data_IF_401505335419
#
_entry.id   IF_401505335419
#
_cell.length_a   1.000
_cell.length_b   1.000
_cell.length_c   1.000
_cell.angle_alpha   90.00
_cell.angle_beta   90.00
_cell.angle_gamma   90.00
#
_symmetry.space_group_name_H-M   'P 1'
#
loop_
_entity.id
_entity.type
_entity.pdbx_description
1 polymer ?
#
# COMPACT_ATOMS: atom_id res chain seq x y z
N UNK A 1 -46.52 -1.63 -42.77
CA UNK A 1 -46.78 -0.13 -42.04
C UNK A 1 -47.02 -1.25 -40.82
N UNK A 2 -45.81 -0.27 -39.69
CA UNK A 2 -45.23 0.43 -39.40
C UNK A 2 -44.61 0.35 -38.30
N UNK A 3 -43.08 0.53 -38.67
CA UNK A 3 -42.06 0.35 -37.36
C UNK A 3 -42.74 1.07 -36.21
N UNK A 4 -42.59 0.30 -34.75
CA UNK A 4 -42.52 1.20 -33.58
C UNK A 4 -40.77 1.80 -33.31
N UNK A 5 -40.51 2.51 -33.92
CA UNK A 5 -39.21 2.85 -33.26
C UNK A 5 -39.54 3.56 -31.92
N UNK A 6 -39.68 2.58 -31.22
CA UNK A 6 -38.98 3.49 -30.06
C UNK A 6 -37.71 3.98 -29.87
N UNK A 7 -37.42 5.54 -29.60
CA UNK A 7 -36.48 6.10 -30.05
C UNK A 7 -35.80 5.66 -29.01
N UNK A 8 -34.53 5.01 -28.64
CA UNK A 8 -33.75 5.03 -27.79
C UNK A 8 -33.49 6.19 -26.70
N UNK A 9 -34.20 6.13 -25.44
CA UNK A 9 -33.69 6.94 -24.87
C UNK A 9 -32.26 7.37 -24.21
N UNK A 10 -31.70 8.51 -24.65
CA UNK A 10 -30.56 8.64 -24.43
C UNK A 10 -30.17 8.30 -23.32
N UNK A 11 -28.37 7.53 -23.58
CA UNK A 11 -27.63 7.13 -22.54
C UNK A 11 -27.41 8.08 -21.57
N UNK A 12 -27.37 8.34 -20.43
CA UNK A 12 -27.32 9.69 -19.90
C UNK A 12 -26.74 8.80 -18.44
N UNK A 13 -25.01 9.12 -18.41
CA UNK A 13 -24.20 8.89 -17.18
C UNK A 13 -25.05 9.31 -16.30
N UNK A 14 -25.01 8.66 -14.84
CA UNK A 14 -25.24 9.09 -13.35
C UNK A 14 -24.39 10.25 -13.11
N UNK A 15 -25.28 11.40 -12.49
CA UNK A 15 -24.60 12.42 -11.58
C UNK A 15 -24.07 11.82 -10.32
N UNK A 16 -22.34 12.17 -10.40
CA UNK A 16 -21.81 11.71 -8.80
C UNK A 16 -21.46 12.92 -7.83
N UNK A 17 -21.64 12.79 -6.64
CA UNK A 17 -21.57 13.75 -5.77
C UNK A 17 -20.33 13.48 -5.12
N UNK A 18 -19.16 14.24 -5.47
CA UNK A 18 -18.02 13.96 -4.12
C UNK A 18 -18.25 14.32 -2.58
N UNK A 19 -18.12 13.27 -1.75
CA UNK A 19 -18.47 13.17 -0.59
C UNK A 19 -17.65 14.16 -0.05
N UNK A 20 -18.06 15.49 1.07
CA UNK A 20 -17.22 15.77 1.47
C UNK A 20 -16.03 15.29 2.26
N UNK A 21 -15.17 15.51 2.83
CA UNK A 21 -13.78 15.48 3.27
C UNK A 21 -14.07 15.49 4.44
N UNK A 22 -14.29 14.74 5.75
CA UNK A 22 -14.42 14.84 6.98
C UNK A 22 -12.82 15.90 7.44
N UNK A 23 -13.10 17.15 8.30
CA UNK A 23 -12.24 17.73 8.88
C UNK A 23 -10.52 17.38 9.05
N UNK A 24 -10.94 16.06 10.18
CA UNK A 24 -10.09 15.28 10.84
C UNK A 24 -9.27 14.27 9.37
N UNK A 25 -9.84 14.11 8.73
CA UNK A 25 -9.34 12.90 7.44
C UNK A 25 -7.63 13.97 7.38
N UNK A 26 -6.46 12.93 7.54
CA UNK A 26 -5.11 13.55 7.15
C UNK A 26 -4.67 13.64 5.80
N UNK A 27 -4.26 15.23 5.56
CA UNK A 27 -3.70 15.59 4.10
C UNK A 27 -2.72 14.85 3.45
N UNK A 28 -1.96 14.80 2.62
CA UNK A 28 -0.79 14.44 2.04
C UNK A 28 -0.61 15.81 1.16
N UNK A 29 -1.13 16.88 1.40
CA UNK A 29 -0.87 18.20 0.68
C UNK A 29 0.22 18.67 1.40
N UNK A 30 1.28 18.78 0.96
CA UNK A 30 2.32 19.69 1.92
C UNK A 30 2.92 20.96 1.16
N UNK A 31 1.93 21.90 1.59
CA UNK A 31 2.54 23.15 1.61
C UNK A 31 4.07 23.69 1.23
N UNK A 32 4.03 24.63 0.86
CA UNK A 32 5.68 25.68 1.06
C UNK A 32 5.88 25.99 2.37
N UNK A 33 5.35 26.29 3.17
CA UNK A 33 4.95 26.73 4.43
C UNK A 33 5.29 25.22 5.65
N UNK A 34 5.05 24.41 4.95
CA UNK A 34 5.08 22.99 6.03
C UNK A 34 6.58 22.17 5.31
N UNK A 35 6.66 22.95 4.32
CA UNK A 35 8.20 21.92 3.70
C UNK A 35 9.27 22.60 4.03
N UNK A 36 9.66 21.55 5.25
CA UNK A 36 10.84 21.82 5.59
C UNK A 36 11.72 20.77 5.66
N UNK A 37 13.14 20.55 5.66
CA UNK A 37 14.03 19.32 4.69
C UNK A 37 14.84 19.44 5.86
N UNK A 38 14.99 20.37 6.93
CA UNK A 38 16.81 20.14 8.02
C UNK A 38 15.78 18.95 8.97
N UNK A 39 14.87 18.72 9.01
CA UNK A 39 15.13 17.33 10.18
C UNK A 39 15.23 15.91 9.45
N UNK A 40 15.94 15.58 10.15
CA UNK A 40 16.27 13.70 10.32
C UNK A 40 14.91 12.83 10.62
N UNK A 41 15.10 11.52 9.43
CA UNK A 41 14.05 10.88 9.53
C UNK A 41 13.76 10.45 10.97
N UNK A 42 14.83 9.81 11.70
CA UNK A 42 14.60 9.45 12.85
C UNK A 42 12.86 10.17 13.64
N UNK A 43 12.78 11.33 13.47
CA UNK A 43 11.18 11.21 14.31
C UNK A 43 10.02 10.47 13.51
N UNK A 44 10.02 9.97 12.38
CA UNK A 44 9.17 9.28 11.30
C UNK A 44 8.71 8.03 12.09
N UNK A 45 10.00 7.65 12.75
CA UNK A 45 9.77 5.94 13.20
C UNK A 45 9.52 6.00 14.34
N UNK A 46 9.97 7.29 15.68
CA UNK A 46 9.62 7.38 16.74
C UNK A 46 7.76 7.81 16.73
N UNK A 47 7.49 8.68 16.03
CA UNK A 47 5.87 9.02 15.73
C UNK A 47 5.34 7.55 15.20
N UNK A 48 5.65 6.57 14.36
CA UNK A 48 4.98 5.22 14.15
C UNK A 48 5.03 4.45 15.14
N UNK A 49 6.26 4.15 15.86
CA UNK A 49 5.90 3.23 17.08
C UNK A 49 5.06 3.57 18.22
N UNK A 50 5.24 5.29 18.48
CA UNK A 50 4.69 5.32 19.13
C UNK A 50 2.61 5.46 19.22
N UNK A 51 2.51 5.49 17.76
CA UNK A 51 0.92 5.86 17.79
C UNK A 51 0.44 4.21 17.34
N UNK A 52 1.14 3.06 16.96
CA UNK A 52 0.71 2.17 16.63
C UNK A 52 1.06 1.15 17.63
N UNK A 53 2.05 1.44 19.13
CA UNK A 53 1.74 0.41 20.04
C UNK A 53 1.04 0.25 20.96
N UNK A 54 -0.37 0.99 20.80
CA UNK A 54 -1.24 0.70 21.51
C UNK A 54 -2.02 0.05 21.07
N UNK A 55 -1.95 -0.12 19.81
CA UNK A 55 -3.05 -0.86 19.20
C UNK A 55 -2.34 -2.64 19.10
N UNK A 56 -1.06 -2.75 18.62
CA UNK A 56 -0.31 -3.53 18.55
C UNK A 56 -0.15 -4.56 20.05
N UNK A 57 -0.28 -3.50 20.75
CA UNK A 57 -0.54 -4.33 22.40
C UNK A 57 -1.46 -4.66 22.53
N UNK A 58 -2.80 -4.44 22.75
CA UNK A 58 -3.77 -4.78 22.87
C UNK A 58 -4.18 -5.81 21.83
N UNK A 59 -3.88 -6.27 20.66
CA UNK A 59 -3.98 -7.87 20.01
C UNK A 59 -3.32 -8.65 20.57
N UNK A 60 -1.83 -8.23 20.59
CA UNK A 60 -0.71 -9.22 21.45
C UNK A 60 -1.67 -9.53 22.57
N UNK A 61 -2.08 -8.96 23.75
CA UNK A 61 -2.99 -9.63 24.93
C UNK A 61 -3.68 -10.07 24.56
N UNK A 62 -4.92 -9.88 23.82
CA UNK A 62 -5.72 -10.64 23.04
C UNK A 62 -5.30 -11.98 22.81
N UNK A 63 -4.74 -11.73 21.66
CA UNK A 63 -3.86 -13.22 20.50
C UNK A 63 -3.14 -14.23 21.82
N UNK A 64 -2.81 -13.60 22.78
CA UNK A 64 -1.54 -14.50 23.68
C UNK A 64 -2.22 -14.86 25.18
N UNK A 65 -3.60 -14.41 25.11
CA UNK A 65 -3.85 -14.35 26.46
C UNK A 65 -4.40 -16.12 27.40
N UNK A 66 -4.46 -16.84 26.20
CA UNK A 66 -4.52 -18.14 26.54
C UNK A 66 -3.22 -19.23 26.47
N UNK A 67 -2.42 -17.94 26.29
CA UNK A 67 -0.56 -19.03 25.90
C UNK A 67 -0.11 -19.07 27.54
N UNK A 68 0.15 -20.63 27.59
CA UNK A 68 0.79 -20.99 28.92
C UNK A 68 2.10 -20.07 28.85
N UNK A 69 1.49 -19.80 30.77
CA UNK A 69 2.96 -19.01 30.91
C UNK A 69 2.52 -17.49 31.45
N UNK A 70 1.60 -17.26 30.89
CA UNK A 70 0.52 -15.73 30.71
C UNK A 70 2.47 -14.69 30.30
N UNK A 71 2.28 -14.71 28.97
CA UNK A 71 3.64 -13.97 28.98
C UNK A 71 4.01 -12.46 28.85
N UNK A 72 4.62 -11.99 29.64
CA UNK A 72 4.69 -10.76 30.66
C UNK A 72 5.01 -9.88 29.00
N UNK A 73 4.23 -8.34 29.15
CA UNK A 73 4.74 -7.39 28.21
C UNK A 73 5.98 -6.87 28.97
N UNK A 74 7.15 -6.63 27.78
CA UNK A 74 8.41 -6.70 28.20
C UNK A 74 8.58 -4.86 27.43
N UNK A 75 8.57 -3.97 28.07
CA UNK A 75 8.52 -2.49 27.53
C UNK A 75 9.78 -1.96 26.89
N UNK A 76 11.13 -2.47 27.25
CA UNK A 76 12.11 -2.12 26.78
C UNK A 76 12.85 -3.18 26.76
N UNK A 77 13.63 -3.30 25.49
CA UNK A 77 14.27 -4.58 24.58
C UNK A 77 15.19 -4.97 25.79
N UNK A 78 15.78 -3.74 26.33
CA UNK A 78 16.98 -3.83 26.98
C UNK A 78 16.76 -4.92 28.28
N UNK A 79 15.45 -4.83 28.60
CA UNK A 79 15.43 -5.80 29.97
C UNK A 79 14.37 -7.19 29.72
N UNK A 80 14.74 -7.37 28.45
CA UNK A 80 14.49 -9.01 28.11
C UNK A 80 15.25 -9.78 28.91
N UNK A 81 14.46 -10.91 29.72
CA UNK A 81 15.16 -11.80 30.43
C UNK A 81 15.64 -12.98 30.14
N UNK A 82 16.69 -13.52 29.65
CA UNK A 82 17.44 -14.96 29.12
C UNK A 82 15.97 -16.41 29.64
N UNK A 83 15.99 -16.54 28.87
CA UNK A 83 15.29 -17.68 28.79
C UNK A 83 13.49 -17.52 29.32
N UNK A 84 12.94 -16.67 29.52
CA UNK A 84 11.15 -16.20 29.86
C UNK A 84 11.07 -15.56 28.91
N UNK A 85 9.40 -16.50 28.70
CA UNK A 85 8.77 -16.65 27.75
C UNK A 85 8.00 -14.86 27.95
N UNK A 86 8.61 -14.01 27.08
CA UNK A 86 7.85 -12.68 27.08
C UNK A 86 7.25 -11.89 25.37
N UNK A 87 7.03 -11.07 25.65
CA UNK A 87 6.57 -10.45 24.09
C UNK A 87 6.93 -8.86 23.94
N UNK A 88 7.75 -8.33 22.97
CA UNK A 88 8.42 -7.02 23.14
C UNK A 88 7.77 -6.64 21.72
N UNK A 89 7.39 -5.28 21.60
CA UNK A 89 7.20 -4.21 20.80
C UNK A 89 8.07 -3.71 20.10
N UNK A 90 8.31 -3.62 18.84
CA UNK A 90 9.38 -2.90 18.06
C UNK A 90 9.24 -2.28 16.69
N UNK A 91 9.90 -1.64 15.78
CA UNK A 91 9.67 -1.73 14.48
C UNK A 91 11.22 -2.36 14.03
N UNK A 92 10.53 -3.43 13.08
CA UNK A 92 11.20 -4.23 12.08
C UNK A 92 12.55 -3.54 11.48
N UNK A 93 13.76 -3.50 11.42
CA UNK A 93 14.60 -3.12 10.44
C UNK A 93 15.29 -4.63 10.04
N UNK A 94 15.53 -4.76 8.63
CA UNK A 94 15.91 -5.70 7.73
C UNK A 94 17.28 -5.09 7.54
N UNK A 95 18.60 -5.69 7.17
CA UNK A 95 19.94 -5.63 7.46
C UNK A 95 19.10 -6.54 6.01
N UNK A 96 19.21 -5.87 4.71
CA UNK A 96 19.41 -6.26 3.40
C UNK A 96 20.52 -6.37 2.50
N UNK A 97 21.49 -7.90 2.56
CA UNK A 97 22.65 -7.83 1.56
C UNK A 97 22.85 -6.96 0.06
N UNK A 98 21.80 -7.80 -0.26
CA UNK A 98 21.42 -6.80 -1.94
C UNK A 98 20.92 -5.61 -1.51
N UNK A 99 20.88 -4.68 -0.63
CA UNK A 99 20.22 -3.58 -0.69
C UNK A 99 21.74 -2.43 -1.45
N UNK A 100 21.52 -1.55 -2.21
CA UNK A 100 22.11 -0.86 -2.64
C UNK A 100 22.70 -0.05 -1.26
N UNK A 101 24.24 0.37 -1.16
CA UNK A 101 24.59 1.31 -0.70
C UNK A 101 25.17 2.66 -1.01
N UNK A 102 24.75 4.07 -0.98
CA UNK A 102 25.24 5.26 -1.47
C UNK A 102 26.24 5.41 -1.12
N UNK A 103 26.85 5.14 0.39
CA UNK A 103 28.38 5.09 0.72
C UNK A 103 29.23 4.32 -0.21
N UNK A 104 29.21 2.73 -0.43
CA UNK A 104 29.58 2.00 -1.26
C UNK A 104 29.82 2.54 -2.68
N UNK A 105 29.04 2.95 -3.56
CA UNK A 105 28.70 3.82 -4.53
C UNK A 105 29.48 5.12 -4.45
N UNK A 106 29.63 5.71 -3.65
CA UNK A 106 30.41 7.42 -3.59
C UNK A 106 32.11 6.58 -3.27
N UNK A 107 32.40 5.76 -2.58
CA UNK A 107 33.40 4.98 -2.50
C UNK A 107 34.03 4.45 -3.76
N UNK A 108 33.75 3.95 -4.35
CA UNK A 108 33.86 3.31 -5.88
C UNK A 108 34.30 4.28 -6.52
N UNK A 109 35.33 4.03 -7.58
CA UNK A 109 36.04 5.09 -8.55
C UNK A 109 34.57 5.18 -9.59
N UNK A 110 34.48 6.56 -9.74
CA UNK A 110 33.52 7.11 -10.86
C UNK A 110 33.88 6.18 -12.49
N UNK A 111 35.25 5.61 -12.29
CA UNK A 111 35.28 4.92 -13.50
C UNK A 111 34.88 3.58 -13.50
N UNK A 112 34.23 2.96 -12.93
CA UNK A 112 33.55 1.42 -13.11
C UNK A 112 31.84 1.81 -13.11
N UNK A 113 31.07 1.29 -14.04
CA UNK A 113 29.86 0.77 -14.26
C UNK A 113 29.17 0.42 -12.77
N UNK A 114 28.12 1.03 -12.43
CA UNK A 114 27.26 0.64 -11.21
C UNK A 114 26.70 -1.07 -11.93
N UNK A 115 27.03 -2.37 -10.88
CA UNK A 115 26.75 -3.88 -11.44
C UNK A 115 25.00 -3.16 -11.86
N UNK A 116 24.24 -3.91 -12.45
CA UNK A 116 23.05 -3.95 -13.01
C UNK A 116 21.93 -4.40 -11.53
N UNK A 117 20.62 -3.59 -11.63
CA UNK A 117 19.95 -3.30 -10.31
C UNK A 117 19.53 -4.50 -10.54
N UNK A 118 19.27 -5.52 -9.18
CA UNK A 118 18.81 -6.43 -8.92
C UNK A 118 17.19 -6.41 -8.75
N UNK A 119 16.34 -7.61 -9.37
CA UNK A 119 14.74 -7.28 -9.44
C UNK A 119 14.18 -7.47 -7.70
N UNK A 120 14.94 -7.96 -6.88
CA UNK A 120 14.66 -8.10 -5.75
C UNK A 120 15.99 -8.07 -4.87
N UNK A 121 15.82 -7.24 -3.86
CA UNK A 121 16.73 -6.63 -2.73
C UNK A 121 16.74 -7.55 -1.53
N UNK A 122 15.76 -8.87 -1.63
CA UNK A 122 15.75 -9.57 -0.56
C UNK A 122 16.31 -10.99 -0.54
N UNK A 123 17.11 -11.43 0.64
CA UNK A 123 18.25 -12.45 0.19
C UNK A 123 17.62 -13.41 1.26
N UNK A 124 17.96 -14.75 1.51
CA UNK A 124 17.52 -15.86 3.00
C UNK A 124 18.66 -15.42 4.03
N UNK A 125 19.89 -14.68 3.81
CA UNK A 125 20.71 -14.48 4.67
C UNK A 125 20.84 -13.06 5.04
N UNK A 126 19.30 -12.20 4.73
CA UNK A 126 19.00 -11.12 5.26
C UNK A 126 19.18 -11.23 6.96
N UNK A 127 19.62 -10.13 7.49
CA UNK A 127 19.15 -10.62 9.23
C UNK A 127 17.91 -9.44 9.54
N UNK A 128 16.90 -9.85 10.16
CA UNK A 128 15.88 -9.05 10.82
C UNK A 128 16.53 -8.95 12.55
N UNK A 129 16.28 -7.53 12.69
CA UNK A 129 16.39 -6.96 13.78
C UNK A 129 14.83 -6.40 14.36
N UNK A 130 14.93 -6.24 15.58
CA UNK A 130 13.43 -5.46 15.97
C UNK A 130 13.82 -4.60 16.78
N UNK A 131 13.66 -3.38 16.51
CA UNK A 131 14.24 -2.00 17.55
C UNK A 131 13.05 -1.03 18.19
N UNK A 132 13.47 -0.61 19.26
CA UNK A 132 12.69 0.36 20.31
C UNK A 132 12.92 1.05 20.69
N UNK A 133 12.64 1.91 21.66
CA UNK A 133 13.42 3.70 21.80
C UNK A 133 14.42 3.09 22.84
N UNK A 134 15.25 1.82 23.44
CA UNK A 134 15.91 1.45 24.38
C UNK A 134 17.06 0.77 23.40
N UNK A 135 16.47 -0.09 22.88
CA UNK A 135 17.57 -0.74 21.42
C UNK A 135 17.03 -1.52 20.76
N UNK A 136 18.05 -2.84 20.28
CA UNK A 136 17.71 -3.77 19.03
C UNK A 136 17.86 -4.90 19.58
N UNK A 137 17.36 -5.98 18.80
CA UNK A 137 17.33 -7.42 19.25
C UNK A 137 16.97 -8.19 17.92
N UNK A 138 18.39 -9.13 17.33
CA UNK A 138 18.00 -9.73 16.53
C UNK A 138 16.93 -10.94 16.52
N UNK A 139 15.96 -11.28 15.29
CA UNK A 139 14.83 -12.21 15.66
C UNK A 139 15.52 -13.29 14.58
N UNK A 140 15.06 -14.38 15.61
CA UNK A 140 15.16 -15.81 14.59
C UNK A 140 14.44 -16.99 15.15
N UNK A 141 14.01 -17.96 13.94
CA UNK A 141 13.41 -18.65 14.00
C UNK A 141 12.58 -18.90 12.85
N UNK A 142 11.67 -20.15 12.47
CA UNK A 142 10.89 -20.55 11.46
C UNK A 142 9.76 -19.62 11.36
N UNK A 143 9.38 -18.61 12.06
CA UNK A 143 7.65 -18.20 11.98
C UNK A 143 8.08 -17.11 11.37
N UNK A 144 9.59 -16.37 10.99
CA UNK A 144 9.87 -14.86 10.35
C UNK A 144 9.95 -15.42 8.29
N UNK A 145 10.14 -16.36 8.47
CA UNK A 145 9.90 -16.72 6.64
C UNK A 145 8.57 -16.55 6.40
N UNK A 146 7.32 -16.88 7.47
CA UNK A 146 5.77 -17.12 6.95
C UNK A 146 5.27 -15.55 7.10
N UNK A 147 6.03 -15.24 8.13
CA UNK A 147 5.82 -13.53 7.92
C UNK A 147 5.85 -12.81 7.08
N UNK A 148 6.88 -12.68 6.25
CA UNK A 148 6.60 -11.67 5.10
C UNK A 148 7.21 -10.23 5.70
N UNK A 149 8.15 -10.26 6.83
CA UNK A 149 7.97 -8.94 7.55
C UNK A 149 8.89 -8.06 6.02
N UNK A 150 8.42 -6.90 6.57
CA UNK A 150 9.42 -5.83 5.85
C UNK A 150 9.85 -4.88 6.57
N UNK A 151 11.22 -3.88 6.29
CA UNK A 151 11.34 -2.76 7.60
C UNK A 151 10.65 -2.00 7.32
N UNK A 152 10.38 -1.02 9.01
CA UNK A 152 9.90 -0.12 9.23
C UNK A 152 8.21 -0.67 9.94
N UNK A 153 8.05 -1.74 9.82
CA UNK A 153 6.66 -2.32 10.21
C UNK A 153 6.33 -2.38 11.56
N UNK A 154 5.69 -2.00 12.39
CA UNK A 154 5.65 -2.30 14.14
C UNK A 154 4.61 -3.29 14.00
N UNK A 155 5.04 -4.50 14.90
CA UNK A 155 4.90 -5.95 15.32
C UNK A 155 4.86 -6.15 17.08
N UNK A 156 4.44 -6.73 16.92
CA UNK A 156 4.13 -7.40 18.76
C UNK A 156 5.29 -8.78 18.01
N UNK A 157 6.30 -9.73 19.09
CA UNK A 157 6.68 -10.84 19.23
C UNK A 157 6.83 -11.34 19.92
N UNK A 158 6.17 -12.57 19.90
CA UNK A 158 6.46 -13.40 21.36
C UNK A 158 7.52 -14.27 21.39
N UNK A 159 8.56 -14.50 22.04
CA UNK A 159 9.52 -15.96 22.04
C UNK A 159 9.99 -15.42 23.60
N UNK A 160 11.19 -15.90 23.37
CA UNK A 160 12.20 -15.63 24.38
C UNK A 160 13.69 -15.40 23.92
N UNK A 161 14.50 -15.34 24.87
CA UNK A 161 15.85 -14.31 24.62
C UNK A 161 16.52 -16.21 24.59
N UNK A 162 17.37 -16.30 23.55
CA UNK A 162 18.22 -17.79 23.64
C UNK A 162 19.79 -17.34 23.84
N UNK A 163 20.54 -18.08 24.39
CA UNK A 163 21.98 -18.49 25.00
C UNK A 163 23.23 -16.90 24.09
N UNK A 164 22.84 -16.67 23.04
CA UNK A 164 23.57 -16.01 21.98
C UNK A 164 22.63 -14.43 21.61
N UNK A 165 21.91 -14.09 22.53
CA UNK A 165 21.24 -12.75 22.90
C UNK A 165 20.45 -12.64 21.67
N UNK A 166 19.69 -13.94 20.83
CA UNK A 166 18.80 -13.56 19.88
C UNK A 166 17.73 -14.00 20.15
N UNK A 167 16.57 -13.37 19.92
CA UNK A 167 14.99 -13.64 20.36
C UNK A 167 14.62 -14.83 19.04
N UNK A 168 14.77 -15.65 19.95
CA UNK A 168 13.12 -16.65 19.28
C UNK A 168 12.48 -16.65 19.06
N UNK A 169 11.88 -16.25 18.06
CA UNK A 169 10.45 -15.99 17.61
C UNK A 169 9.24 -17.05 17.66
N UNK A 170 8.51 -17.12 18.47
CA UNK A 170 7.45 -18.12 18.12
C UNK A 170 6.00 -18.00 17.19
N UNK A 171 5.60 -16.59 17.54
CA UNK A 171 4.44 -15.74 16.66
C UNK A 171 5.03 -14.44 17.24
N UNK A 172 4.24 -13.78 15.83
CA UNK A 172 4.12 -12.32 15.71
C UNK A 172 2.87 -11.79 15.31
N UNK A 173 2.30 -10.85 15.69
CA UNK A 173 0.93 -10.16 16.15
C UNK A 173 1.38 -8.15 15.39
N UNK A 174 -0.06 -8.09 14.73
CA UNK A 174 0.03 -7.23 13.92
C UNK A 174 -0.78 -5.79 14.63
N UNK A 175 -1.15 -4.81 14.19
CA UNK A 175 -1.59 -4.12 14.64
C UNK A 175 -3.05 -4.24 14.07
N UNK A 176 -3.37 -4.86 12.33
CA UNK A 176 -4.45 -5.02 12.41
C UNK A 176 -5.51 -3.86 11.66
N UNK A 177 -6.38 -4.22 11.09
CA UNK A 177 -7.43 -3.32 10.17
C UNK A 177 -7.64 -2.18 11.59
N UNK A 178 -7.71 -0.81 10.92
CA UNK A 178 -8.05 0.13 11.84
C UNK A 178 -9.82 -0.13 11.96
N UNK A 179 -10.68 0.81 12.56
CA UNK A 179 -12.03 0.22 12.93
C UNK A 179 -12.66 1.30 11.49
N UNK A 180 -13.48 0.35 10.66
CA UNK A 180 -14.18 0.60 9.65
C UNK A 180 -15.73 1.39 9.72
N UNK A 181 -16.29 2.21 9.02
CA UNK A 181 -17.47 2.81 9.36
C UNK A 181 -18.45 2.21 8.35
N UNK A 182 -19.61 1.37 8.78
CA UNK A 182 -20.54 1.19 7.94
C UNK A 182 -20.93 1.91 6.58
N UNK A 183 -21.41 0.68 5.95
CA UNK A 183 -20.93 1.11 4.30
C UNK A 183 -22.39 2.53 3.96
N UNK A 184 -23.20 2.56 5.00
CA UNK A 184 -24.27 3.83 5.22
C UNK A 184 -23.66 4.99 6.32
N UNK A 185 -22.79 4.89 6.24
CA UNK A 185 -22.39 5.65 7.60
C UNK A 185 -20.74 6.72 6.94
N UNK A 186 -20.97 7.71 6.69
CA UNK A 186 -19.96 9.16 6.96
C UNK A 186 -18.69 8.28 7.97
N UNK A 187 -17.57 8.59 7.67
CA UNK A 187 -16.25 8.31 8.14
C UNK A 187 -16.03 9.44 9.46
N UNK A 188 -16.95 10.29 9.75
CA UNK A 188 -16.40 11.27 10.94
C UNK A 188 -17.12 10.99 12.08
N UNK A 189 -17.97 9.92 12.65
CA UNK A 189 -18.66 9.73 13.35
C UNK A 189 -18.26 8.53 14.66
N UNK A 190 -17.37 7.94 14.06
CA UNK A 190 -16.68 6.26 15.02
C UNK A 190 -16.26 6.90 16.34
N UNK A 191 -16.54 8.00 17.08
CA UNK A 191 -16.01 8.64 18.27
C UNK A 191 -17.52 8.47 19.15
N UNK A 192 -18.40 8.63 18.67
CA UNK A 192 -19.70 8.72 19.72
C UNK A 192 -20.75 7.67 19.24
N UNK A 193 -20.80 6.17 19.60
CA UNK A 193 -21.59 5.38 19.17
C UNK A 193 -22.83 4.83 20.49
N UNK A 194 -23.44 5.56 19.79
CA UNK A 194 -25.16 4.82 20.82
C UNK A 194 -25.69 3.94 19.90
N UNK A 195 -25.94 2.76 20.61
CA UNK A 195 -26.90 1.43 19.34
C UNK A 195 -28.11 2.35 18.77
N UNK A 196 -28.41 2.16 17.78
CA UNK A 196 -29.69 2.50 17.33
C UNK A 196 -30.72 1.96 18.03
N UNK A 197 -31.53 2.53 18.63
CA UNK A 197 -33.13 2.01 19.10
C UNK A 197 -33.96 1.78 18.45
N UNK A 198 -34.49 0.59 18.05
CA UNK A 198 -35.55 0.18 16.60
C UNK A 198 -36.91 0.94 16.73
N UNK A 199 -37.42 1.77 16.17
CA UNK A 199 -38.76 2.45 15.82
C UNK A 199 -38.81 3.05 14.65
N UNK A 200 -39.02 2.70 13.45
CA UNK A 200 -39.93 3.26 12.75
C UNK A 200 -41.00 2.76 11.38
N UNK A 201 -41.56 2.33 11.55
CA UNK A 201 -42.73 1.85 10.27
C UNK A 201 -42.39 2.95 9.39
N UNK A 202 -42.30 2.49 8.01
CA UNK A 202 -41.89 3.19 6.75
C UNK A 202 -43.04 2.51 5.70
N UNK A 203 -43.55 3.03 4.88
CA UNK A 203 -44.86 2.72 4.18
C UNK A 203 -44.05 2.05 3.12
N UNK A 204 -45.01 1.07 2.49
CA UNK A 204 -45.14 0.79 0.95
C UNK A 204 -44.51 1.30 -0.28
N UNK A 205 -43.21 1.80 -0.42
CA UNK A 205 -42.84 2.08 -1.79
C UNK A 205 -42.11 0.99 -2.18
N UNK A 206 -41.87 0.61 -3.36
CA UNK A 206 -40.98 -0.34 -3.69
C UNK A 206 -39.97 0.45 -4.26
N UNK A 207 -38.64 0.34 -3.69
CA UNK A 207 -37.34 1.32 -3.92
C UNK A 207 -37.25 0.66 -5.50
N UNK A 208 -37.33 0.88 -6.28
CA UNK A 208 -36.67 1.09 -7.97
C UNK A 208 -34.94 0.79 -7.36
N UNK A 209 -34.65 -0.39 -7.87
CA UNK A 209 -33.44 -1.19 -7.73
C UNK A 209 -32.36 0.22 -7.55
N UNK A 210 -31.74 0.55 -7.02
CA UNK A 210 -30.66 1.90 -7.15
C UNK A 210 -29.75 1.45 -8.77
N UNK A 211 -29.82 1.73 -9.65
CA UNK A 211 -29.24 1.83 -11.00
C UNK A 211 -27.48 1.69 -10.47
N UNK A 212 -27.01 0.01 -10.69
CA UNK A 212 -25.92 -0.16 -10.08
C UNK A 212 -24.69 1.18 -10.68
N UNK A 213 -23.54 2.33 -9.32
CA UNK A 213 -22.86 2.97 -10.58
C UNK A 213 -21.60 2.24 -10.83
N UNK A 214 -20.79 2.43 -11.41
CA UNK A 214 -18.85 2.06 -11.78
C UNK A 214 -18.21 2.91 -11.45
N UNK A 215 -17.19 2.57 -10.79
CA UNK A 215 -15.87 3.52 -11.31
C UNK A 215 -15.00 3.05 -12.29
N UNK A 216 -14.39 3.80 -13.14
CA UNK A 216 -13.45 3.32 -14.27
C UNK A 216 -11.98 3.59 -13.17
N UNK A 217 -10.69 2.52 -12.89
CA UNK A 217 -9.61 2.96 -12.17
C UNK A 217 -8.75 2.19 -13.24
N UNK A 218 -7.72 3.18 -14.12
CA UNK A 218 -6.81 3.36 -15.02
C UNK A 218 -5.66 3.53 -14.35
N UNK A 219 -4.34 2.86 -14.19
CA UNK A 219 -3.18 2.94 -13.88
C UNK A 219 -2.25 2.39 -15.14
N UNK A 220 -0.80 3.18 -14.88
CA UNK A 220 0.69 2.70 -15.86
C UNK A 220 -0.40 3.35 -17.32
N UNK A 221 -0.41 3.91 -18.16
CA UNK A 221 -0.80 4.61 -19.28
C UNK A 221 0.39 4.54 -20.22
N UNK A 222 1.26 5.22 -19.54
CA UNK A 222 2.92 4.94 -20.03
C UNK A 222 3.12 5.89 -21.13
N UNK A 223 2.44 6.76 -21.53
CA UNK A 223 2.23 7.77 -22.71
C UNK A 223 3.45 8.15 -23.33
N UNK A 224 4.10 7.68 -24.70
CA UNK A 224 5.12 7.92 -24.73
C UNK A 224 6.35 6.67 -24.93
N UNK A 225 6.04 5.58 -24.46
CA UNK A 225 6.87 4.07 -24.26
C UNK A 225 6.89 3.85 -25.37
N UNK A 226 8.23 3.23 -25.96
CA UNK A 226 8.29 2.86 -27.47
C UNK A 226 7.57 1.45 -27.91
N UNK A 227 6.81 1.02 -25.98
CA UNK A 227 5.62 -0.20 -26.74
C UNK A 227 4.08 0.55 -27.31
N UNK A 228 3.44 -0.26 -28.13
CA UNK A 228 2.35 -0.23 -28.97
C UNK A 228 1.07 0.07 -27.75
N UNK A 229 1.28 1.10 -26.70
CA UNK A 229 0.44 1.21 -25.66
C UNK A 229 -1.20 1.91 -26.39
N UNK A 230 -0.79 2.86 -27.58
CA UNK A 230 -1.52 4.02 -28.15
C UNK A 230 -3.08 3.23 -28.76
N UNK A 231 -2.96 2.41 -29.27
CA UNK A 231 -4.23 1.73 -29.79
C UNK A 231 -5.29 0.79 -28.40
N UNK A 232 -4.62 0.48 -27.33
CA UNK A 232 -5.33 0.16 -26.37
C UNK A 232 -6.09 1.14 -25.37
N UNK A 233 -4.64 2.43 -25.36
CA UNK A 233 -5.76 3.91 -25.13
C UNK A 233 -6.57 3.95 -25.57
N UNK A 234 -6.33 4.53 -27.03
CA UNK A 234 -8.17 4.70 -27.74
C UNK A 234 -8.93 3.78 -28.06
N UNK A 235 -9.01 2.55 -27.90
CA UNK A 235 -10.00 1.39 -27.42
C UNK A 235 -10.48 1.71 -26.17
N UNK A 236 -9.84 2.12 -24.77
CA UNK A 236 -10.29 2.48 -23.28
C UNK A 236 -11.11 3.91 -24.20
N UNK A 237 -10.82 5.06 -24.43
CA UNK A 237 -11.15 6.06 -24.76
C UNK A 237 -12.70 5.81 -25.92
N UNK A 238 -12.69 5.02 -26.82
CA UNK A 238 -14.14 4.41 -27.49
C UNK A 238 -14.86 4.12 -26.62
N UNK A 239 -14.31 3.42 -25.53
CA UNK A 239 -15.38 2.51 -24.51
C UNK A 239 -16.17 3.27 -23.57
N UNK A 240 -14.74 4.45 -23.02
CA UNK A 240 -15.15 4.78 -22.38
C UNK A 240 -16.56 6.33 -22.77
N UNK A 241 -15.87 6.51 -24.22
CA UNK A 241 -16.99 7.79 -24.53
C UNK A 241 -18.42 6.78 -24.72
N UNK A 242 -18.48 5.68 -25.65
CA UNK A 242 -19.32 4.62 -25.75
C UNK A 242 -19.45 4.72 -27.13
N UNK A 243 -18.62 4.87 -28.05
CA UNK A 243 -18.09 4.74 -29.20
C UNK A 243 -18.26 3.49 -29.82
N UNK A 244 -17.19 2.24 -28.64
CA UNK A 244 -17.03 1.18 -28.85
C UNK A 244 -18.26 0.20 -28.75
N UNK A 245 -18.09 -0.68 -29.42
CA UNK A 245 -19.13 -2.22 -29.18
C UNK A 245 -20.63 -2.29 -29.40
N UNK A 246 -21.33 -3.15 -29.02
CA UNK A 246 -22.76 -2.80 -29.36
C UNK A 246 -24.08 -2.08 -28.41
N UNK A 247 -24.60 -2.13 -28.50
CA UNK A 247 -25.56 -1.29 -27.31
C UNK A 247 -25.87 -1.63 -26.32
N UNK A 248 -25.56 -2.88 -25.99
CA UNK A 248 -25.17 -3.80 -24.42
C UNK A 248 -24.11 -3.11 -23.73
N UNK A 249 -22.70 -2.55 -24.69
CA UNK A 249 -21.74 -2.06 -24.29
C UNK A 249 -21.70 -0.67 -23.79
N UNK A 250 -22.86 -0.16 -24.92
CA UNK A 250 -22.83 1.21 -24.52
C UNK A 250 -24.14 1.92 -23.35
N UNK A 251 -24.89 0.68 -22.96
CA UNK A 251 -25.22 0.71 -21.73
C UNK A 251 -24.30 0.57 -20.59
N UNK A 252 -23.61 -0.18 -20.97
CA UNK A 252 -22.42 -0.95 -19.48
C UNK A 252 -21.48 0.62 -19.37
N UNK A 253 -20.99 0.93 -20.34
CA UNK A 253 -20.36 2.36 -20.20
C UNK A 253 -21.07 3.47 -20.02
N UNK A 254 -22.18 3.73 -19.90
CA UNK A 254 -23.31 4.84 -19.42
C UNK A 254 -23.43 4.52 -18.18
N UNK A 255 -22.90 3.63 -17.53
CA UNK A 255 -23.46 3.88 -15.66
C UNK A 255 -21.99 3.90 -14.87
N UNK A 256 -20.71 4.10 -15.90
CA UNK A 256 -19.31 4.69 -15.49
C UNK A 256 -19.69 5.69 -14.77
N UNK A 257 -19.55 6.60 -13.78
CA UNK A 257 -19.45 7.92 -13.42
C UNK A 257 -18.68 8.61 -13.23
N UNK A 258 -17.30 7.47 -12.78
CA UNK A 258 -16.00 8.42 -12.56
C UNK A 258 -14.94 7.60 -13.24
N UNK A 259 -14.14 8.14 -13.82
CA UNK A 259 -12.43 7.72 -13.80
C UNK A 259 -11.57 7.98 -12.84
N UNK A 260 -10.97 7.23 -12.24
CA UNK A 260 -9.09 7.94 -11.49
C UNK A 260 -8.54 7.40 -12.36
N UNK A 261 -7.40 8.40 -12.44
CA UNK A 261 -5.93 7.80 -13.45
C UNK A 261 -5.13 7.72 -12.08
N UNK A 262 -4.67 6.44 -11.56
CA UNK A 262 -3.87 6.25 -10.60
C UNK A 262 -2.34 6.15 -10.85
N UNK A 263 -1.80 7.33 -11.62
CA UNK A 263 -0.20 7.57 -11.87
C UNK A 263 0.66 6.95 -12.69
N UNK A 264 1.77 6.63 -13.52
CA UNK A 264 2.44 6.40 -14.22
C UNK A 264 1.73 6.21 -15.30
N UNK A 265 1.18 7.75 -15.60
CA UNK A 265 0.20 7.70 -17.15
C UNK A 265 1.83 8.78 -18.48
N UNK A 266 2.97 9.01 -18.09
CA UNK A 266 3.55 9.67 -18.89
C UNK A 266 4.73 8.53 -18.69
N UNK A 267 5.43 7.90 -19.71
CA UNK A 267 6.72 6.81 -19.44
C UNK A 267 7.45 7.91 -19.30
N UNK A 268 8.61 7.59 -18.84
CA UNK A 268 10.04 8.47 -18.22
C UNK A 268 10.73 8.67 -20.57
N UNK A 269 10.61 9.83 -20.83
CA UNK A 269 12.35 9.95 -21.96
C UNK A 269 13.29 9.49 -21.84
N UNK A 270 13.27 8.46 -22.49
CA UNK A 270 15.01 8.35 -22.44
C UNK A 270 15.39 9.74 -22.67
N UNK A 271 16.01 10.42 -21.90
CA UNK A 271 16.61 11.35 -21.85
C UNK A 271 18.19 10.63 -22.38
N UNK A 272 18.80 10.30 -23.73
CA UNK A 272 19.72 10.15 -24.13
C UNK A 272 20.88 10.84 -22.90
N UNK A 273 21.87 9.71 -22.29
CA UNK A 273 23.22 9.82 -21.48
C UNK A 273 23.69 10.73 -22.79
N UNK A 274 23.59 12.08 -22.93
CA UNK A 274 24.71 12.72 -23.76
C UNK A 274 26.10 12.33 -23.87
N UNK A 275 26.50 11.52 -24.57
CA UNK A 275 27.84 11.92 -25.35
C UNK A 275 27.81 12.92 -25.74
N UNK A 276 27.90 14.24 -24.28
CA UNK A 276 29.04 15.29 -25.29
C UNK A 276 30.06 15.10 -25.51
N UNK A 277 29.79 15.07 -26.68
CA UNK A 277 31.45 15.34 -27.78
C UNK A 277 31.78 16.34 -27.50
N UNK A 278 33.04 16.74 -27.07
CA UNK A 278 33.93 17.85 -26.60
C UNK A 278 33.20 19.59 -27.54
N UNK A 279 32.85 19.87 -26.09
CA UNK A 279 33.34 21.34 -26.58
C UNK A 279 34.08 22.29 -25.52
N UNK A 280 34.98 22.62 -25.46
CA UNK A 280 35.82 23.14 -24.72
C UNK A 280 35.38 24.82 -24.20
N UNK A 281 34.48 25.45 -23.03
CA UNK A 281 34.67 26.08 -22.84
C UNK A 281 34.44 26.78 -21.04
N UNK A 282 34.90 27.55 -20.53
CA UNK A 282 35.12 27.05 -19.15
C UNK A 282 33.67 28.03 -18.91
N UNK A 283 32.57 28.16 -18.14
CA UNK A 283 32.15 28.78 -16.88
C UNK A 283 31.52 28.39 -15.73
N UNK A 284 31.46 28.40 -14.22
CA UNK A 284 31.38 27.74 -13.10
C UNK A 284 29.86 28.36 -13.20
N UNK A 285 28.94 27.22 -12.79
CA UNK A 285 28.32 27.10 -11.90
C UNK A 285 27.14 26.20 -11.43
N UNK A 286 26.80 25.68 -10.04
CA UNK A 286 26.23 24.60 -9.34
C UNK A 286 26.29 23.64 -10.19
N UNK A 287 27.53 22.58 -9.68
CA UNK A 287 26.90 20.92 -9.95
C UNK A 287 25.56 20.61 -8.70
N UNK A 288 24.39 20.95 -9.49
CA UNK A 288 23.22 20.12 -8.37
C UNK A 288 23.68 18.18 -8.67
N UNK A 289 23.86 17.89 -7.35
CA UNK A 289 23.76 16.44 -7.29
C UNK A 289 22.33 15.94 -7.74
N UNK A 290 22.47 15.56 -9.36
CA UNK A 290 21.45 14.82 -9.38
C UNK A 290 21.53 13.35 -8.51
N UNK A 291 20.47 13.20 -7.94
CA UNK A 291 20.43 11.92 -6.92
C UNK A 291 19.91 11.04 -8.30
N UNK A 292 21.24 10.01 -8.64
CA UNK A 292 20.08 8.72 -9.35
C UNK A 292 19.49 7.92 -8.32
N UNK A 293 17.84 8.25 -9.13
CA UNK A 293 16.94 7.83 -8.36
C UNK A 293 16.86 6.31 -8.66
N UNK A 294 17.42 5.13 -7.70
CA UNK A 294 16.63 4.23 -7.92
C UNK A 294 15.75 3.39 -7.96
N UNK A 295 14.92 3.50 -9.21
CA UNK A 295 13.31 3.66 -9.77
C UNK A 295 13.34 2.14 -9.77
N UNK A 296 13.01 1.73 -8.74
CA UNK A 296 12.75 0.13 -8.13
C UNK A 296 11.22 -0.41 -8.80
N UNK A 297 10.98 -0.26 -10.22
CA UNK A 297 9.45 -0.69 -10.27
C UNK A 297 9.10 -1.75 -9.98
N UNK A 298 7.99 -1.34 -8.76
CA UNK A 298 7.26 -2.17 -8.62
C UNK A 298 6.44 -2.98 -10.09
N UNK A 299 6.90 -3.68 -10.85
CA UNK A 299 5.99 -4.55 -11.61
C UNK A 299 4.95 -4.79 -11.21
N UNK A 300 3.65 -4.55 -11.53
CA UNK A 300 1.94 -4.69 -10.74
C UNK A 300 2.06 -6.20 -10.79
N UNK A 301 1.39 -6.36 -9.33
CA UNK A 301 0.62 -7.66 -9.55
C UNK A 301 -0.33 -8.03 -10.38
N UNK A 302 0.05 -9.35 -11.58
CA UNK A 302 -0.84 -9.34 -12.05
C UNK A 302 -1.72 -10.45 -11.57
N UNK A 303 -3.01 -10.27 -11.27
CA UNK A 303 -3.92 -10.95 -10.62
C UNK A 303 -4.42 -11.61 -11.71
N UNK A 304 -4.15 -13.28 -11.65
CA UNK A 304 -4.65 -14.11 -11.89
C UNK A 304 -6.10 -14.31 -11.55
N UNK A 305 -7.17 -13.85 -12.84
CA UNK A 305 -8.44 -13.92 -12.69
C UNK A 305 -8.60 -15.68 -12.36
N UNK A 306 -9.47 -15.87 -11.31
CA UNK A 306 -9.50 -17.28 -10.71
C UNK A 306 -10.77 -17.12 -10.44
N UNK A 307 -11.83 -17.28 -11.50
CA UNK A 307 -12.96 -17.95 -11.65
C UNK A 307 -13.50 -19.08 -10.45
N UNK A 308 -13.76 -18.33 -9.54
CA UNK A 308 -14.69 -19.38 -8.55
C UNK A 308 -16.07 -19.68 -9.36
N UNK A 309 -15.94 -20.93 -9.62
CA UNK A 309 -16.81 -21.78 -10.08
C UNK A 309 -17.31 -22.32 -8.84
N UNK A 310 -18.36 -21.54 -8.00
CA UNK A 310 -19.53 -22.25 -6.95
C UNK A 310 -19.82 -23.75 -7.98
N UNK A 311 -19.55 -24.59 -7.70
CA UNK A 311 -20.07 -26.18 -8.23
C UNK A 311 -21.17 -26.16 -7.02
N UNK A 312 -22.55 -26.21 -7.36
CA UNK A 312 -23.47 -26.88 -6.49
C UNK A 312 -23.75 -28.27 -5.94
N UNK A 313 -23.85 -27.96 -4.70
CA UNK A 313 -23.72 -29.40 -3.92
C UNK A 313 -24.93 -29.68 -4.23
N UNK A 314 -25.06 -30.93 -5.01
CA UNK A 314 -26.15 -31.92 -4.94
C UNK A 314 -26.35 -32.84 -3.62
N UNK A 315 -27.06 -32.82 -3.24
CA UNK A 315 -27.85 -33.61 -2.28
C UNK A 315 -28.33 -35.04 -2.99
N UNK A 316 -28.57 -36.26 -1.96
CA UNK A 316 -29.34 -37.43 -2.16
C UNK A 316 -27.84 -38.58 -1.62
N UNK A 317 -28.22 -39.55 -1.01
CA UNK A 317 -28.63 -40.02 -0.19
C UNK A 317 -28.81 -40.19 1.36
#
# INVERSE_FOLDING_TARGET
>A
MTAQSSVPVPLCRPQTTLADRPANTPNFTLGSKNRSYQHQYASIYFVRLQRLRKFVQARAKQRWKDVAGDPPFVRRMLEIVKGELCYIIGTVYIDMLLKPNVLEDIARDRSIPAPPPHPKICSPDDIITLEDESGRVTLVGERLKSAQLVTGVVIAALGMETSGGEFEVIDVCFAGMAPQPGVDRSWGDVRNMKKPEDDSMDVDTVPEAPQEEWIALVSGLDVGAPSSGDAQIQMLVEYLTGEAGDASDQAGAARISRLVIAGSSLSASAMSNGNDEDDDNKDKKSSFHDGRVYNYRCNGWRYKNRRIMQQPTSERS
#
